data_IF_116082201616
#
_entry.id   IF_116082201616
#
_cell.length_a   1.000
_cell.length_b   1.000
_cell.length_c   1.000
_cell.angle_alpha   90.00
_cell.angle_beta   90.00
_cell.angle_gamma   90.00
#
_symmetry.space_group_name_H-M   'P 1'
#
loop_
_entity.id
_entity.type
_entity.pdbx_description
1 polymer ?
#
# COMPACT_ATOMS: atom_id res chain seq x y z
N UNK A 1 -7.28 -26.70 -3.62
CA UNK A 1 -7.83 -25.41 -5.24
C UNK A 1 -7.08 -24.26 -5.52
N UNK A 2 -6.46 -23.84 -6.56
CA UNK A 2 -5.80 -22.92 -6.82
C UNK A 2 -6.20 -21.51 -6.19
N UNK A 3 -7.22 -21.48 -5.88
CA UNK A 3 -8.20 -20.30 -4.80
C UNK A 3 -7.61 -20.29 -3.39
N UNK A 4 -7.43 -21.19 -3.05
CA UNK A 4 -6.87 -21.55 -1.78
C UNK A 4 -5.57 -21.03 -1.36
N UNK A 5 -4.80 -21.23 -2.33
CA UNK A 5 -3.41 -21.01 -2.49
C UNK A 5 -3.21 -19.65 -2.44
N UNK A 6 -4.11 -18.87 -3.68
CA UNK A 6 -3.96 -17.36 -3.48
C UNK A 6 -4.43 -16.68 -2.74
N UNK A 7 -5.25 -17.11 -1.46
CA UNK A 7 -5.69 -16.73 -0.64
C UNK A 7 -4.46 -16.72 0.51
N UNK A 8 -3.64 -17.91 0.65
CA UNK A 8 -2.87 -18.01 1.36
C UNK A 8 -1.19 -17.26 1.20
N UNK A 9 -1.70 -17.07 -0.04
CA UNK A 9 -0.46 -16.27 -0.50
C UNK A 9 -0.67 -14.76 0.08
N UNK A 10 -1.99 -14.01 -0.37
CA UNK A 10 -2.19 -12.74 -0.27
C UNK A 10 -2.08 -12.47 1.43
N UNK A 11 -2.67 -13.23 2.21
CA UNK A 11 -2.84 -12.95 3.43
C UNK A 11 -1.29 -13.17 4.28
N UNK A 12 -0.21 -13.66 3.61
CA UNK A 12 0.95 -14.01 3.78
C UNK A 12 1.53 -12.55 3.47
N UNK A 13 1.47 -12.01 2.64
CA UNK A 13 2.27 -11.10 1.87
C UNK A 13 1.97 -9.61 2.84
N UNK A 14 0.07 -9.63 2.83
CA UNK A 14 -0.19 -8.21 3.49
C UNK A 14 0.46 -8.26 5.19
N UNK A 15 0.16 -7.09 5.38
CA UNK A 15 0.76 -6.21 6.68
C UNK A 15 -0.12 -7.54 7.64
N UNK A 16 0.92 -7.74 8.71
CA UNK A 16 0.27 -8.93 9.79
C UNK A 16 -0.62 -8.16 10.43
N UNK A 17 -1.17 -7.14 10.45
CA UNK A 17 -1.98 -6.35 11.34
C UNK A 17 -3.20 -5.88 10.72
N UNK A 18 -4.72 -6.33 11.51
CA UNK A 18 -5.61 -5.70 10.91
C UNK A 18 -6.15 -5.13 12.17
N UNK A 19 -7.55 -3.89 11.38
CA UNK A 19 -7.75 -3.39 12.32
C UNK A 19 -7.38 -2.36 12.54
N UNK A 20 -6.57 -2.28 13.95
CA UNK A 20 -5.82 -0.79 14.13
C UNK A 20 -4.51 -1.19 14.83
N UNK A 21 -3.21 0.02 14.21
CA UNK A 21 -2.15 0.14 14.44
C UNK A 21 -2.13 1.71 14.92
N UNK A 22 -0.63 1.98 15.98
CA UNK A 22 -0.27 3.09 16.20
C UNK A 22 1.14 3.27 15.53
N UNK A 23 1.70 4.04 14.96
CA UNK A 23 3.32 3.88 14.20
C UNK A 23 3.44 5.39 14.01
N UNK A 24 4.35 6.26 14.80
CA UNK A 24 5.51 4.75 15.37
C UNK A 24 5.12 4.49 16.40
N UNK A 25 5.35 3.31 17.18
CA UNK A 25 4.33 2.89 18.32
C UNK A 25 4.81 3.24 19.81
N UNK A 26 5.99 4.13 19.72
CA UNK A 26 6.01 4.91 20.83
C UNK A 26 6.65 6.42 20.64
N UNK A 27 6.17 7.95 21.16
CA UNK A 27 6.54 8.89 21.10
C UNK A 27 5.83 9.98 20.61
N UNK A 28 5.54 11.21 20.71
CA UNK A 28 4.70 12.33 20.30
C UNK A 28 4.61 12.16 18.55
N UNK A 29 3.48 12.54 18.42
CA UNK A 29 2.95 12.28 17.19
C UNK A 29 2.79 11.30 16.25
N UNK A 30 2.85 10.29 17.04
CA UNK A 30 2.42 8.66 16.41
C UNK A 30 0.88 9.38 15.84
N UNK A 31 0.44 8.30 14.61
CA UNK A 31 -0.75 8.28 13.79
C UNK A 31 -1.08 7.05 14.63
N UNK A 32 -2.69 7.00 14.82
CA UNK A 32 -3.73 6.09 14.96
C UNK A 32 -3.99 5.54 13.24
N UNK A 33 -3.54 4.66 12.81
CA UNK A 33 -4.11 3.99 11.93
C UNK A 33 -5.19 2.88 11.53
N UNK A 34 -5.97 2.72 10.66
CA UNK A 34 -6.98 1.94 10.75
C UNK A 34 -7.26 1.33 9.14
N UNK A 35 -7.16 -0.03 9.31
CA UNK A 35 -7.59 -0.45 7.86
C UNK A 35 -8.87 -1.38 7.61
N UNK A 36 -9.52 -1.24 6.71
CA UNK A 36 -10.47 -2.56 6.62
C UNK A 36 -10.46 -2.70 5.13
N UNK A 37 -10.32 -4.34 5.03
CA UNK A 37 -10.43 -4.38 3.61
C UNK A 37 -12.09 -5.64 3.25
N UNK A 38 -12.66 -5.84 2.17
CA UNK A 38 -14.15 -6.14 2.11
C UNK A 38 -13.60 -6.60 0.91
N UNK A 39 -13.77 -8.21 0.38
CA UNK A 39 -13.24 -8.84 -0.83
C UNK A 39 -14.85 -9.01 -1.43
N UNK A 40 -14.62 -8.94 -2.67
CA UNK A 40 -15.75 -8.96 -3.15
C UNK A 40 -16.24 -10.67 -3.34
N UNK A 41 -17.69 -10.74 -2.88
CA UNK A 41 -18.39 -12.09 -2.46
C UNK A 41 -18.16 -13.10 -3.41
N UNK A 42 -17.85 -12.61 -4.91
CA UNK A 42 -18.17 -14.24 -5.64
C UNK A 42 -16.31 -14.24 -5.60
N UNK A 43 -16.83 -15.87 -5.36
CA UNK A 43 -15.52 -17.08 -5.38
C UNK A 43 -14.43 -17.03 -6.16
N UNK A 44 -14.03 -15.72 -6.95
CA UNK A 44 -12.92 -16.11 -7.54
C UNK A 44 -12.23 -14.70 -7.67
N UNK A 45 -12.56 -13.50 -6.94
CA UNK A 45 -11.35 -12.26 -6.62
C UNK A 45 -10.97 -11.80 -5.80
N UNK A 46 -9.52 -12.95 -5.81
CA UNK A 46 -8.13 -12.54 -5.23
C UNK A 46 -7.96 -11.84 -5.72
N UNK A 47 -7.43 -10.60 -5.55
CA UNK A 47 -8.13 -9.68 -5.82
C UNK A 47 -5.80 -9.22 -5.97
N UNK A 48 -5.54 -8.26 -7.14
CA UNK A 48 -4.36 -7.57 -6.96
C UNK A 48 -4.30 -6.22 -5.82
N UNK A 49 -5.42 -6.15 -4.88
CA UNK A 49 -6.04 -5.63 -3.65
C UNK A 49 -4.41 -5.47 -2.17
N UNK A 50 -3.57 -4.41 -2.05
CA UNK A 50 -3.34 -4.19 -0.81
C UNK A 50 -3.39 -2.70 -0.22
N UNK A 51 -3.15 -3.16 1.13
CA UNK A 51 -3.00 -1.94 1.94
C UNK A 51 -1.55 -2.41 2.82
N UNK A 52 -1.19 -1.13 3.08
CA UNK A 52 0.66 -1.44 4.19
C UNK A 52 0.33 -0.18 4.97
N UNK A 53 1.51 -0.02 5.96
CA UNK A 53 1.91 0.84 7.02
C UNK A 53 2.75 0.20 7.58
N UNK A 54 4.31 0.60 7.54
CA UNK A 54 5.10 0.57 8.88
C UNK A 54 5.87 1.71 9.33
N UNK A 55 6.82 1.61 10.36
CA UNK A 55 7.32 2.64 10.23
C UNK A 55 8.89 2.17 9.58
N UNK A 56 9.14 3.55 9.18
CA UNK A 56 10.77 3.44 7.85
C UNK A 56 11.83 3.53 8.99
N UNK A 57 13.27 3.21 9.09
CA UNK A 57 14.17 3.67 9.54
C UNK A 57 14.75 4.81 10.23
N UNK A 58 13.97 5.94 9.35
CA UNK A 58 13.90 7.66 9.81
C UNK A 58 13.22 7.75 10.37
N UNK A 59 12.13 7.07 10.97
CA UNK A 59 11.05 7.07 12.27
C UNK A 59 10.11 7.83 11.49
N UNK A 60 10.11 7.57 10.13
CA UNK A 60 8.97 8.02 9.13
C UNK A 60 7.91 7.03 9.17
N UNK A 61 6.13 7.30 9.00
CA UNK A 61 5.53 6.30 8.85
C UNK A 61 5.53 5.92 6.90
N UNK A 62 5.30 5.14 6.60
CA UNK A 62 5.08 4.71 5.53
C UNK A 62 3.75 4.29 5.58
N UNK A 63 3.15 4.59 4.33
CA UNK A 63 1.43 4.22 4.15
C UNK A 63 1.39 4.22 2.71
N UNK A 64 0.50 2.81 2.10
CA UNK A 64 0.24 2.66 1.32
C UNK A 64 -0.74 1.78 0.63
N UNK A 65 -1.09 1.75 -0.12
CA UNK A 65 -2.34 1.28 -1.03
C UNK A 65 -2.56 0.84 -2.34
N UNK A 66 -3.06 0.23 -2.33
CA UNK A 66 -3.42 -0.01 -4.38
C UNK A 66 -4.16 -1.47 -4.73
N UNK A 67 -3.98 -1.35 -6.12
CA UNK A 67 -4.60 -2.62 -6.75
C UNK A 67 -3.60 -2.86 -8.55
N UNK A 68 -3.99 -4.21 -8.37
CA UNK A 68 -3.62 -4.43 -9.77
C UNK A 68 -4.27 -5.09 -10.48
N UNK A 69 -4.54 -5.00 -12.20
CA UNK A 69 -5.44 -5.74 -12.47
C UNK A 69 -5.50 -6.90 -12.87
N UNK A 70 -6.60 -7.98 -13.18
CA UNK A 70 -5.91 -9.67 -12.52
C UNK A 70 -6.72 -9.96 -11.55
N UNK A 71 -6.67 -11.20 -11.57
CA UNK A 71 -6.58 -12.50 -10.21
C UNK A 71 -6.47 -13.80 -9.91
N UNK A 72 -6.15 -14.15 -8.96
CA UNK A 72 -5.76 -15.56 -8.28
C UNK A 72 -4.46 -15.46 -8.25
N UNK A 73 -3.62 -16.71 -8.46
CA UNK A 73 -2.05 -16.71 -8.09
C UNK A 73 -1.13 -15.72 -8.73
N UNK A 74 -1.54 -15.45 -10.15
CA UNK A 74 -0.27 -14.63 -10.80
C UNK A 74 -0.77 -13.19 -10.50
N UNK A 75 -2.13 -12.44 -10.11
CA UNK A 75 -2.07 -11.16 -9.55
C UNK A 75 -1.37 -11.18 -8.55
N UNK A 76 -2.04 -12.14 -7.41
CA UNK A 76 -1.15 -12.31 -6.06
C UNK A 76 0.26 -12.48 -5.56
N UNK A 77 0.85 -13.21 -6.93
CA UNK A 77 1.99 -13.20 -6.75
C UNK A 77 3.21 -11.65 -7.48
N UNK A 78 2.04 -11.15 -8.25
CA UNK A 78 2.68 -9.73 -8.63
C UNK A 78 2.40 -8.85 -7.85
N UNK A 79 1.34 -8.73 -7.08
CA UNK A 79 1.48 -7.96 -5.88
C UNK A 79 2.43 -7.63 -4.86
N UNK A 80 2.58 -9.85 -4.55
CA UNK A 80 3.34 -9.43 -3.96
C UNK A 80 4.95 -9.11 -3.84
N UNK A 81 5.37 -9.07 -4.91
CA UNK A 81 7.01 -8.84 -5.59
C UNK A 81 6.78 -7.41 -5.61
N UNK A 82 5.44 -6.19 -6.12
CA UNK A 82 5.59 -5.08 -5.72
C UNK A 82 5.53 -4.15 -4.51
N UNK A 83 4.87 -5.07 -3.54
CA UNK A 83 4.58 -4.40 -2.82
C UNK A 83 6.03 -4.71 -1.70
N UNK A 84 7.41 -5.90 -2.03
CA UNK A 84 8.65 -6.54 -1.49
C UNK A 84 9.29 -5.17 -2.24
N UNK A 85 9.18 -4.57 -3.50
CA UNK A 85 9.86 -3.91 -3.76
C UNK A 85 9.52 -2.41 -3.44
N UNK A 86 8.15 -2.04 -3.09
CA UNK A 86 7.90 -0.93 -2.76
C UNK A 86 8.57 -0.84 -1.08
N UNK A 87 8.30 -2.03 -0.59
CA UNK A 87 8.93 -1.65 0.86
C UNK A 87 10.54 -1.59 0.89
N UNK A 88 11.14 -2.60 -0.02
CA UNK A 88 12.54 -2.21 -0.03
C UNK A 88 12.89 -0.77 -0.32
N UNK A 89 12.27 -0.40 -1.47
CA UNK A 89 12.86 1.49 -1.77
C UNK A 89 12.30 1.90 -0.62
N UNK A 90 11.18 1.83 0.03
CA UNK A 90 10.65 3.22 1.00
C UNK A 90 11.83 2.53 2.26
N UNK A 91 12.29 1.55 2.44
CA UNK A 91 12.92 1.91 3.94
C UNK A 91 14.75 1.92 2.92
N UNK A 92 15.03 1.95 2.01
CA UNK A 92 15.69 2.84 1.18
C UNK A 92 15.79 4.72 0.96
N UNK A 93 14.79 4.78 1.68
CA UNK A 93 15.15 6.07 1.66
C UNK A 93 14.40 6.77 0.50
N UNK A 94 14.11 6.17 -0.68
CA UNK A 94 13.18 6.58 -2.27
C UNK A 94 12.29 7.18 -1.94
N UNK A 95 11.68 8.91 -2.20
CA UNK A 95 10.64 9.65 -2.04
C UNK A 95 9.61 8.66 -2.99
N UNK A 96 8.27 8.95 -2.46
CA UNK A 96 7.11 8.59 -3.25
C UNK A 96 6.83 8.84 -4.31
N UNK A 97 7.29 9.66 -4.99
CA UNK A 97 7.23 10.29 -6.33
C UNK A 97 8.43 9.39 -7.17
N UNK A 98 9.52 9.46 -6.58
CA UNK A 98 10.27 8.33 -7.56
C UNK A 98 9.86 6.90 -7.47
N UNK A 99 9.98 6.69 -5.86
CA UNK A 99 9.16 5.18 -5.54
C UNK A 99 8.03 5.19 -6.60
N UNK A 100 7.51 5.60 -7.14
CA UNK A 100 6.28 5.01 -7.82
C UNK A 100 6.37 5.14 -9.25
N UNK A 101 7.66 6.25 -10.21
CA UNK A 101 8.50 5.39 -10.42
C UNK A 101 9.18 4.26 -11.54
N UNK A 102 9.64 4.09 -9.88
CA UNK A 102 10.00 2.67 -10.03
C UNK A 102 9.72 1.63 -10.14
N UNK A 103 8.62 1.77 -9.69
CA UNK A 103 7.35 0.33 -9.42
C UNK A 103 6.74 0.38 -11.02
N UNK A 104 6.38 1.26 -11.38
CA UNK A 104 5.97 1.32 -12.95
C UNK A 104 6.97 0.67 -13.99
N UNK A 105 8.06 0.77 -13.68
CA UNK A 105 9.38 -0.04 -14.70
C UNK A 105 9.41 -1.19 -13.99
N UNK A 106 9.20 -1.80 -12.53
CA UNK A 106 9.41 -2.89 -12.01
C UNK A 106 8.34 -3.52 -12.77
N UNK A 107 7.00 -3.11 -13.22
CA UNK A 107 6.04 -3.55 -13.54
C UNK A 107 6.26 -3.88 -15.29
N UNK A 108 7.04 -2.68 -16.23
CA UNK A 108 6.98 -2.96 -17.45
C UNK A 108 8.15 -4.08 -17.73
N UNK A 109 8.97 -4.12 -17.08
CA UNK A 109 9.64 -5.20 -17.14
C UNK A 109 9.75 -6.28 -16.77
N UNK A 110 8.25 -6.82 -16.22
CA UNK A 110 7.75 -8.23 -15.78
C UNK A 110 7.53 -8.56 -17.02
N UNK A 111 7.09 -10.17 -16.54
CA UNK A 111 7.23 -11.25 -17.86
C UNK A 111 5.38 -11.11 -18.19
N UNK A 112 4.62 -10.65 -17.05
CA UNK A 112 3.56 -10.79 -17.46
C UNK A 112 3.05 -9.01 -17.23
N UNK A 113 3.07 -8.13 -17.69
CA UNK A 113 2.73 -6.92 -17.28
C UNK A 113 1.40 -6.56 -16.53
N UNK A 114 0.99 -6.12 -15.39
CA UNK A 114 -0.19 -5.97 -14.97
C UNK A 114 -0.64 -4.26 -14.83
N UNK A 115 -1.95 -3.73 -14.99
CA UNK A 115 -1.75 -2.12 -14.81
C UNK A 115 -2.17 -2.13 -13.32
N UNK A 116 -2.21 -1.51 -12.85
CA UNK A 116 -2.46 -0.49 -11.89
C UNK A 116 -2.79 0.41 -11.29
N UNK A 117 -3.33 0.63 -9.51
CA UNK A 117 -3.69 1.94 -9.40
C UNK A 117 -2.62 1.75 -7.91
N UNK A 118 -2.10 2.54 -7.57
CA UNK A 118 -1.16 3.00 -6.27
C UNK A 118 -0.94 4.54 -5.35
N UNK A 119 -1.22 4.30 -4.37
CA UNK A 119 -0.87 5.46 -3.62
C UNK A 119 0.47 5.07 -2.75
N UNK A 120 0.96 5.88 -2.60
CA UNK A 120 2.20 5.72 -1.40
C UNK A 120 2.17 7.14 -1.02
N UNK A 121 2.51 7.00 0.74
CA UNK A 121 2.49 8.34 1.44
C UNK A 121 3.63 8.23 2.61
N UNK A 122 4.60 9.04 3.12
CA UNK A 122 5.33 9.08 4.04
C UNK A 122 5.04 10.06 4.91
N UNK A 123 5.10 9.94 6.15
CA UNK A 123 4.44 10.86 7.18
C UNK A 123 5.17 11.00 8.33
N UNK A 124 5.73 12.42 7.99
CA UNK A 124 6.40 12.76 9.10
C UNK A 124 6.09 12.83 10.82
N UNK A 125 6.38 11.95 11.96
CA UNK A 125 5.63 12.80 13.10
C UNK A 125 6.30 13.78 13.62
N UNK A 126 7.29 13.69 13.36
CA UNK A 126 8.05 15.02 13.89
C UNK A 126 7.57 16.75 13.45
N UNK A 127 7.42 16.43 12.28
CA UNK A 127 6.63 17.57 11.38
C UNK A 127 5.35 17.75 11.23
N UNK A 128 4.72 16.72 11.83
CA UNK A 128 3.30 16.35 11.03
C UNK A 128 3.06 16.66 10.01
N UNK A 129 4.34 16.24 9.01
CA UNK A 129 3.70 16.44 7.47
C UNK A 129 3.66 14.85 6.37
N UNK A 130 2.72 14.99 5.62
CA UNK A 130 2.60 13.69 4.93
C UNK A 130 3.27 14.32 3.79
N UNK A 131 4.15 13.59 3.15
CA UNK A 131 4.46 13.51 1.56
C UNK A 131 3.59 12.52 0.80
N UNK A 132 3.11 12.47 -0.18
CA UNK A 132 2.53 11.48 -0.93
C UNK A 132 2.69 11.89 -2.56
N UNK A 133 2.54 10.62 -3.15
CA UNK A 133 2.33 10.34 -4.91
C UNK A 133 1.76 9.31 -5.17
N UNK A 134 0.93 9.34 -6.30
CA UNK A 134 -0.30 8.43 -6.74
C UNK A 134 -0.04 8.50 -7.82
N UNK A 135 -0.48 7.10 -8.41
CA UNK A 135 -0.16 6.85 -9.82
C UNK A 135 -1.61 5.89 -9.87
N UNK A 136 -2.97 6.57 -11.05
CA UNK A 136 -3.99 6.14 -11.11
C UNK A 136 -5.01 5.79 -10.14
N UNK A 137 -4.63 5.94 -8.99
CA UNK A 137 -5.22 5.97 -7.88
C UNK A 137 -6.19 6.96 -7.64
N UNK A 138 -7.50 7.07 -6.88
CA UNK A 138 -8.24 7.69 -6.39
C UNK A 138 -7.40 8.96 -5.61
N UNK A 139 -7.39 10.05 -5.44
CA UNK A 139 -6.75 10.71 -4.61
C UNK A 139 -6.98 10.81 -3.09
N UNK A 140 -6.14 11.07 -2.31
CA UNK A 140 -6.83 10.72 -0.35
C UNK A 140 -7.41 11.84 0.21
N UNK A 141 -8.55 11.59 0.66
CA UNK A 141 -9.56 12.70 1.60
C UNK A 141 -8.86 13.18 2.65
N UNK A 142 -9.11 14.33 3.15
CA UNK A 142 -8.64 14.90 4.20
C UNK A 142 -10.05 15.13 4.70
N UNK A 143 -10.57 14.57 6.11
CA UNK A 143 -11.54 15.04 6.67
C UNK A 143 -11.13 15.84 7.80
N UNK A 144 -11.29 16.89 8.08
CA UNK A 144 -11.03 18.23 9.27
C UNK A 144 -12.28 18.71 9.77
N UNK A 145 -12.63 18.99 10.81
CA UNK A 145 -13.59 19.79 11.30
C UNK A 145 -15.23 19.57 10.62
N UNK A 146 -15.69 18.03 10.39
CA UNK A 146 -16.75 17.84 9.85
C UNK A 146 -16.58 18.06 8.62
N UNK A 147 -15.63 18.38 7.43
CA UNK A 147 -15.23 18.17 6.41
C UNK A 147 -14.37 17.88 5.40
N UNK A 148 -14.62 16.89 4.61
CA UNK A 148 -13.87 16.26 3.44
C UNK A 148 -13.42 16.63 2.39
N UNK A 149 -12.27 16.91 2.41
CA UNK A 149 -11.42 17.49 0.62
C UNK A 149 -10.78 16.46 -0.27
N UNK A 150 -10.40 16.87 -0.96
CA UNK A 150 -9.80 15.70 -1.56
C UNK A 150 -7.80 16.49 -1.27
N UNK A 151 -7.10 15.72 -1.49
CA UNK A 151 -6.01 16.24 -1.04
C UNK A 151 -5.27 16.76 -2.84
N UNK A 152 -4.63 17.72 -2.88
CA UNK A 152 -4.57 18.21 -4.45
C UNK A 152 -3.51 17.44 -5.11
#
# INVERSE_FOLDING_TARGET
>A
TEHRMAVELQETVLPPWRGSLRLPPQGPGALDIAAHYLPSASSGLIGGDWYDAMELPDGRTLLTVGDLTGHGIPATSAMAMLLGALRGMAVAGIEPGALMGHLNQVLETSIQPALGSALCCRFDPGTSVLSWAQAGHPAPVLFRGGTGRLLP
#
